data_IF_080808467643
#
_entry.id   IF_080808467643
#
_cell.length_a   1.000
_cell.length_b   1.000
_cell.length_c   1.000
_cell.angle_alpha   90.00
_cell.angle_beta   90.00
_cell.angle_gamma   90.00
#
_symmetry.space_group_name_H-M   'P 1'
#
loop_
_entity.id
_entity.type
_entity.pdbx_description
1 polymer ?
#
# COMPACT_ATOMS: atom_id res chain seq x y z
N UNK A 1 -1.56 -12.10 11.07
CA UNK A 1 -0.67 -12.40 9.94
C UNK A 1 0.70 -12.72 10.43
N UNK A 2 1.23 -14.06 10.22
CA UNK A 2 2.51 -14.21 10.53
C UNK A 2 3.71 -13.53 9.84
N UNK A 3 4.56 -12.95 10.43
CA UNK A 3 5.75 -11.80 9.79
C UNK A 3 6.22 -13.16 9.18
N UNK A 4 6.19 -14.26 9.65
CA UNK A 4 7.33 -15.51 8.59
C UNK A 4 7.01 -15.59 7.43
N UNK A 5 5.45 -15.22 6.86
CA UNK A 5 5.28 -15.97 5.73
C UNK A 5 5.83 -14.26 4.68
N UNK A 6 5.63 -12.89 5.16
CA UNK A 6 6.58 -12.25 4.35
C UNK A 6 7.66 -11.94 4.19
N UNK A 7 8.55 -12.54 5.10
CA UNK A 7 9.75 -12.62 5.36
C UNK A 7 10.36 -13.78 4.68
N UNK A 8 9.47 -15.21 4.57
CA UNK A 8 9.84 -15.99 2.98
C UNK A 8 9.47 -15.85 2.23
N UNK A 9 8.10 -14.79 1.99
CA UNK A 9 7.68 -14.96 0.11
C UNK A 9 8.58 -13.77 -0.41
N UNK A 10 9.65 -12.75 0.27
CA UNK A 10 9.77 -11.28 -0.24
C UNK A 10 10.71 -11.72 -1.66
N UNK A 11 11.39 -12.66 -1.63
CA UNK A 11 12.20 -13.54 -2.67
C UNK A 11 11.41 -13.97 -4.38
N UNK A 12 10.22 -14.44 -4.13
CA UNK A 12 9.20 -14.75 -4.72
C UNK A 12 8.41 -13.79 -4.79
N UNK A 13 8.21 -12.79 -4.07
CA UNK A 13 7.16 -11.60 -4.14
C UNK A 13 6.73 -11.03 -5.95
N UNK A 14 7.78 -10.27 -6.02
CA UNK A 14 8.08 -9.76 -7.07
C UNK A 14 7.72 -11.15 -8.62
N UNK A 15 8.25 -11.88 -8.42
CA UNK A 15 7.93 -12.96 -9.21
C UNK A 15 6.64 -13.41 -9.45
N UNK A 16 5.31 -13.39 -8.39
CA UNK A 16 4.41 -13.90 -8.37
C UNK A 16 3.60 -12.74 -8.20
N UNK A 17 4.23 -11.08 -8.73
CA UNK A 17 3.45 -10.67 -8.81
C UNK A 17 3.39 -10.03 -10.15
N UNK A 18 3.95 -10.25 -11.04
CA UNK A 18 4.56 -10.20 -12.12
C UNK A 18 3.44 -9.99 -13.49
N UNK A 19 2.21 -10.45 -13.05
CA UNK A 19 1.11 -10.25 -13.60
C UNK A 19 0.03 -9.39 -13.60
N UNK A 20 0.78 -8.72 -12.53
CA UNK A 20 0.08 -7.15 -12.11
C UNK A 20 1.12 -6.03 -12.43
N UNK A 21 2.20 -6.15 -13.22
CA UNK A 21 3.12 -4.89 -13.43
C UNK A 21 2.84 -3.89 -14.00
N UNK A 22 1.74 -4.05 -15.37
CA UNK A 22 0.73 -3.23 -15.96
C UNK A 22 -0.13 -2.45 -15.31
N UNK A 23 -0.89 -3.15 -14.59
CA UNK A 23 -1.65 -2.80 -13.28
C UNK A 23 -1.17 -2.01 -12.79
N UNK A 24 -0.14 -2.04 -11.62
CA UNK A 24 0.59 -1.41 -11.07
C UNK A 24 1.15 0.16 -11.45
N UNK A 25 1.51 -0.32 -12.77
CA UNK A 25 2.27 1.20 -13.51
C UNK A 25 1.01 1.85 -13.47
N UNK A 26 -0.26 1.42 -14.31
CA UNK A 26 -1.23 2.57 -13.96
C UNK A 26 -1.43 3.04 -13.03
N UNK A 27 -1.74 2.11 -12.05
CA UNK A 27 -2.06 2.66 -10.36
C UNK A 27 -1.16 3.52 -9.86
N UNK A 28 0.16 3.33 -10.48
CA UNK A 28 0.78 4.41 -10.35
C UNK A 28 1.18 5.58 -10.76
N UNK A 29 0.52 5.65 -12.14
CA UNK A 29 0.37 7.06 -12.62
C UNK A 29 -0.82 7.63 -11.97
N UNK A 30 -1.66 6.65 -11.93
CA UNK A 30 -2.74 7.83 -11.43
C UNK A 30 -2.72 8.26 -10.02
N UNK A 31 -1.43 7.68 -9.40
CA UNK A 31 -1.19 8.42 -7.53
C UNK A 31 -0.67 9.13 -8.05
N UNK A 32 0.73 9.65 -8.97
CA UNK A 32 1.58 10.25 -9.44
C UNK A 32 1.06 11.64 -9.93
N UNK A 33 -0.42 11.88 -10.43
CA UNK A 33 -1.09 13.30 -10.93
C UNK A 33 -1.62 13.66 -8.87
N UNK A 34 -1.37 13.36 -8.35
CA UNK A 34 -1.63 13.90 -6.98
C UNK A 34 -0.70 14.41 -6.13
N UNK A 35 0.84 13.61 -6.98
CA UNK A 35 2.09 14.27 -6.20
C UNK A 35 2.90 15.54 -6.49
N UNK A 36 3.49 15.87 -6.16
CA UNK A 36 4.53 16.98 -6.35
C UNK A 36 6.28 17.17 -6.16
N UNK A 37 6.90 17.73 -6.92
CA UNK A 37 8.50 17.21 -6.64
C UNK A 37 8.72 17.54 -5.10
N UNK A 38 7.70 18.59 -4.66
CA UNK A 38 8.31 18.69 -2.92
C UNK A 38 7.60 18.53 -1.97
N UNK A 39 6.81 17.41 -2.56
CA UNK A 39 6.08 16.47 -1.22
C UNK A 39 7.10 15.23 -0.73
N UNK A 40 6.97 15.29 0.26
CA UNK A 40 7.58 13.88 1.16
C UNK A 40 6.28 12.95 1.43
N UNK A 41 7.22 12.00 1.25
CA UNK A 41 6.58 10.40 0.45
C UNK A 41 6.30 9.41 1.55
N UNK A 42 5.19 9.11 2.48
CA UNK A 42 5.53 7.55 3.08
C UNK A 42 4.76 6.76 2.09
N UNK A 43 5.24 5.36 2.56
CA UNK A 43 4.71 3.96 2.01
C UNK A 43 4.87 3.14 2.86
N UNK A 44 3.81 3.00 3.52
CA UNK A 44 3.31 2.07 4.84
C UNK A 44 3.28 0.89 4.52
N UNK A 45 3.73 -0.38 4.78
CA UNK A 45 3.70 -1.87 4.30
C UNK A 45 4.33 -1.98 2.81
N UNK A 46 5.21 -1.01 2.32
CA UNK A 46 5.99 -1.36 1.04
C UNK A 46 5.80 -2.76 0.48
N UNK A 47 6.34 -3.76 1.26
CA UNK A 47 6.69 -5.00 0.72
C UNK A 47 7.44 -4.95 -0.17
N UNK A 48 7.92 -5.21 -1.17
CA UNK A 48 9.24 -5.03 -2.32
C UNK A 48 9.40 -3.14 -2.85
N UNK A 49 8.41 -2.80 -2.33
CA UNK A 49 8.68 -1.57 -2.93
C UNK A 49 8.27 -1.21 -4.44
N UNK A 50 7.33 -1.81 -5.02
CA UNK A 50 6.42 -1.53 -6.05
C UNK A 50 5.80 -0.35 -6.62
N UNK A 51 5.23 0.23 -5.55
CA UNK A 51 4.88 2.04 -5.36
C UNK A 51 5.93 2.87 -5.59
N UNK A 52 6.54 2.88 -4.06
CA UNK A 52 7.54 3.64 -3.28
C UNK A 52 8.59 3.92 -4.46
N UNK A 53 9.13 2.93 -5.54
CA UNK A 53 10.37 2.78 -6.73
C UNK A 53 9.71 3.67 -7.67
N UNK A 54 8.35 3.52 -8.71
CA UNK A 54 7.81 3.93 -9.60
C UNK A 54 7.58 5.71 -9.25
N UNK A 55 7.03 5.75 -8.14
CA UNK A 55 6.71 7.33 -7.81
C UNK A 55 8.08 8.22 -7.38
N UNK A 56 9.15 7.51 -6.48
CA UNK A 56 10.16 8.32 -6.28
C UNK A 56 10.89 9.75 -7.18
N UNK A 57 10.92 9.02 -8.10
CA UNK A 57 11.39 10.26 -8.91
C UNK A 57 10.71 11.20 -9.58
N UNK A 58 9.55 11.46 -8.83
CA UNK A 58 8.43 12.68 -8.72
C UNK A 58 8.18 12.96 -7.48
N UNK A 59 8.85 13.16 -6.63
CA UNK A 59 9.49 13.46 -5.46
C UNK A 59 10.36 13.87 -4.12
N UNK A 60 10.31 14.71 -3.79
CA UNK A 60 11.03 15.43 -2.88
C UNK A 60 12.20 13.89 -2.41
N UNK A 61 11.12 13.28 -1.53
CA UNK A 61 11.53 12.21 -0.52
C UNK A 61 10.52 11.12 -0.25
N UNK A 62 11.18 9.33 -0.18
CA UNK A 62 10.34 8.41 0.29
C UNK A 62 10.56 7.92 1.37
N UNK A 63 10.27 7.70 2.39
CA UNK A 63 9.82 6.65 3.51
C UNK A 63 9.69 5.55 2.98
N UNK A 64 10.21 4.41 3.34
CA UNK A 64 9.88 3.01 3.05
C UNK A 64 9.63 2.31 4.53
N UNK A 65 8.75 1.65 4.85
CA UNK A 65 8.68 0.49 6.00
C UNK A 65 7.98 -0.27 5.71
N UNK A 66 8.21 -1.49 6.19
CA UNK A 66 7.24 -2.64 6.18
C UNK A 66 8.26 -3.51 7.65
N UNK A 67 7.04 -4.28 8.23
CA UNK A 67 7.37 -4.91 8.97
C UNK A 67 7.90 -6.05 8.76
N UNK A 68 8.17 -6.44 8.07
CA UNK A 68 8.92 -7.70 7.50
C UNK A 68 10.60 -7.10 6.83
N UNK A 69 11.41 -7.48 7.78
CA UNK A 69 12.94 -6.99 7.02
C UNK A 69 13.34 -7.64 5.72
N UNK A 70 13.24 -8.64 5.28
CA UNK A 70 13.08 -9.06 3.92
C UNK A 70 12.88 -8.42 2.66
N UNK A 71 11.31 -7.77 3.07
CA UNK A 71 10.42 -7.00 2.35
C UNK A 71 11.65 -5.55 2.07
N UNK A 72 11.96 -4.96 3.37
CA UNK A 72 12.55 -3.79 3.43
C UNK A 72 13.90 -3.93 2.25
N UNK A 73 14.47 -5.07 2.78
CA UNK A 73 15.62 -5.37 2.40
C UNK A 73 15.65 -5.51 0.77
N UNK A 74 14.86 -5.97 0.62
CA UNK A 74 14.60 -6.51 -1.62
C UNK A 74 13.94 -4.46 -2.10
N UNK A 75 12.73 -4.06 -1.10
CA UNK A 75 12.87 -2.27 -1.52
C UNK A 75 14.16 -1.90 -1.75
N UNK A 76 14.95 -1.71 -0.84
CA UNK A 76 16.54 -1.41 -0.81
C UNK A 76 17.06 -2.08 -1.69
N UNK A 77 17.19 -3.00 -2.21
CA UNK A 77 17.98 -3.53 -3.07
C UNK A 77 17.40 -2.89 -4.51
N UNK A 78 16.40 -2.98 -4.49
CA UNK A 78 15.45 -1.90 -6.12
C UNK A 78 16.00 -0.93 -6.11
N UNK A 79 16.02 0.26 -5.52
CA UNK A 79 16.09 0.87 -5.36
C UNK A 79 17.07 1.83 -5.81
N UNK A 80 18.11 0.69 -5.10
CA UNK A 80 19.76 0.54 -5.43
C UNK A 80 19.94 0.18 -6.74
N UNK A 81 19.27 -0.68 -7.22
CA UNK A 81 19.19 -0.79 -9.08
C UNK A 81 19.20 -0.38 -9.65
N UNK A 82 18.17 0.78 -9.78
CA UNK A 82 17.22 1.72 -10.07
C UNK A 82 18.13 3.03 -10.12
N UNK A 83 18.61 3.25 -9.00
CA UNK A 83 19.60 4.83 -8.78
C UNK A 83 19.16 5.80 -7.91
N UNK A 84 17.75 5.17 -7.36
CA UNK A 84 16.82 5.71 -6.51
C UNK A 84 17.90 7.04 -4.99
N UNK A 85 18.15 7.66 -4.88
CA UNK A 85 18.89 8.08 -3.55
C UNK A 85 18.22 9.06 -2.64
N UNK A 86 16.89 9.35 -3.29
CA UNK A 86 15.73 9.46 -2.29
C UNK A 86 14.89 8.90 -1.47
N UNK A 87 15.64 7.77 -1.17
CA UNK A 87 14.33 7.01 -0.34
C UNK A 87 15.08 6.15 1.05
N UNK A 88 14.59 6.62 1.95
CA UNK A 88 14.91 6.02 3.29
C UNK A 88 13.87 4.30 3.57
N UNK A 89 14.57 3.42 4.41
CA UNK A 89 14.13 2.13 4.67
C UNK A 89 14.25 1.99 6.02
N UNK A 90 13.08 1.39 6.24
CA UNK A 90 12.73 0.91 8.04
C UNK A 90 12.21 -0.17 8.17
N UNK A 91 12.00 -0.80 9.41
CA UNK A 91 11.26 -2.30 9.77
C UNK A 91 10.19 -1.62 10.55
N UNK A 92 9.28 -1.81 10.08
CA UNK A 92 8.06 -1.22 11.22
C UNK A 92 6.77 -1.57 10.79
N UNK A 93 5.99 -1.81 12.12
CA UNK A 93 4.45 -1.96 11.93
C UNK A 93 3.50 -0.93 11.49
N UNK A 94 3.25 -0.90 10.65
CA UNK A 94 1.93 -0.08 10.20
C UNK A 94 1.15 0.19 11.37
N UNK A 95 0.56 -0.75 11.94
CA UNK A 95 -0.16 0.08 12.89
C UNK A 95 0.50 0.54 14.52
N UNK A 96 2.08 0.65 14.26
CA UNK A 96 2.53 1.69 15.46
C UNK A 96 3.75 2.20 14.63
N UNK A 97 3.48 3.58 14.01
CA UNK A 97 4.63 3.74 13.30
C UNK A 97 5.91 4.67 13.99
N UNK A 98 6.92 4.94 13.96
CA UNK A 98 7.89 5.55 14.96
C UNK A 98 8.23 6.59 13.80
N UNK A 99 7.07 7.29 13.30
CA UNK A 99 7.30 8.98 12.99
C UNK A 99 6.85 10.01 13.78
N UNK A 100 7.59 11.09 13.87
CA UNK A 100 6.12 12.34 14.12
C UNK A 100 5.11 12.58 13.62
N UNK A 101 4.57 13.61 14.41
CA UNK A 101 2.87 13.43 13.77
C UNK A 101 3.05 14.69 12.47
N UNK A 102 2.03 14.68 12.10
CA UNK A 102 2.44 16.08 10.60
C UNK A 102 3.55 15.78 10.00
N UNK A 103 4.36 14.66 9.98
CA UNK A 103 5.46 14.83 9.10
C UNK A 103 5.38 14.43 7.52
N UNK A 104 4.22 13.94 6.93
CA UNK A 104 4.59 13.85 5.12
C UNK A 104 3.35 14.10 4.85
N UNK A 105 3.53 14.71 3.74
CA UNK A 105 2.40 15.68 2.95
C UNK A 105 1.51 14.71 2.54
N UNK A 106 2.19 13.40 1.63
CA UNK A 106 1.32 12.26 1.37
C UNK A 106 1.32 10.90 2.07
N UNK A 107 0.79 10.47 2.45
CA UNK A 107 1.00 8.21 3.20
C UNK A 107 -0.01 7.17 2.37
N UNK A 108 0.77 6.59 1.92
CA UNK A 108 -0.04 5.32 1.25
C UNK A 108 0.12 4.42 1.78
N UNK A 109 -0.50 3.01 1.61
CA UNK A 109 -0.74 1.98 2.13
C UNK A 109 -1.24 0.82 0.95
N UNK A 110 -0.97 0.49 0.43
CA UNK A 110 -1.10 -0.56 -0.53
C UNK A 110 -0.95 -2.06 -0.50
N UNK A 111 -2.85 -2.60 -0.68
CA UNK A 111 -2.63 -3.96 -0.62
C UNK A 111 -2.56 -4.32 1.10
N UNK A 112 -2.49 -3.73 2.03
CA UNK A 112 -2.20 -4.30 3.77
C UNK A 112 -3.89 -4.26 3.93
N UNK A 113 -4.37 -3.11 4.05
CA UNK A 113 -5.59 -2.75 5.23
C UNK A 113 -6.34 -3.77 5.44
N UNK A 114 -7.00 -4.75 3.91
CA UNK A 114 -7.53 -6.16 3.72
C UNK A 114 -6.67 -7.12 4.57
N UNK A 115 -5.71 -7.23 5.05
CA UNK A 115 -4.95 -8.30 5.73
C UNK A 115 -4.64 -7.80 6.92
N UNK A 116 -5.21 -6.91 7.51
CA UNK A 116 -4.82 -6.88 9.24
C UNK A 116 -6.27 -7.05 9.80
N UNK A 117 -6.00 -7.83 11.64
CA UNK A 117 -6.90 -8.19 12.13
C UNK A 117 -7.71 -6.61 12.38
N UNK A 118 -6.90 -5.78 12.65
CA UNK A 118 -7.62 -4.16 13.12
C UNK A 118 -7.17 -3.29 12.38
N UNK A 119 -7.80 -2.68 10.99
CA UNK A 119 -7.29 -1.72 10.17
C UNK A 119 -7.10 -0.19 10.48
N UNK A 120 -8.06 -0.33 11.66
CA UNK A 120 -8.82 1.17 11.99
C UNK A 120 -7.18 1.48 12.59
N UNK A 121 -6.48 0.92 13.41
CA UNK A 121 -5.00 1.20 13.88
C UNK A 121 -4.05 1.97 12.85
N UNK A 122 -3.92 1.13 11.71
CA UNK A 122 -3.05 1.54 10.42
C UNK A 122 -3.69 2.52 10.00
N UNK A 123 -5.20 3.08 9.83
CA UNK A 123 -5.72 4.59 9.58
C UNK A 123 -5.31 5.20 10.49
N UNK A 124 -5.53 5.41 11.81
CA UNK A 124 -4.99 6.01 12.43
C UNK A 124 -3.58 6.48 12.84
N UNK A 125 -2.81 5.66 12.62
CA UNK A 125 -1.35 5.89 12.73
C UNK A 125 -1.17 6.94 11.24
N UNK A 126 -1.50 6.44 10.21
CA UNK A 126 -1.65 7.25 8.98
C UNK A 126 -1.86 8.67 8.90
N UNK A 127 -2.89 8.58 9.69
CA UNK A 127 -3.69 10.28 9.64
C UNK A 127 -2.66 11.14 10.37
N UNK A 128 -2.23 10.62 11.91
CA UNK A 128 -1.43 10.71 12.67
C UNK A 128 -0.05 11.13 12.16
N UNK A 129 1.05 10.68 10.92
CA UNK A 129 2.01 11.18 10.45
C UNK A 129 1.46 11.72 9.24
N UNK A 130 0.71 12.06 8.73
CA UNK A 130 0.24 12.92 7.68
C UNK A 130 -0.10 14.33 8.22
N UNK A 131 0.62 15.45 7.58
CA UNK A 131 -0.06 16.33 7.83
C UNK A 131 -1.45 17.08 7.48
N UNK A 132 -2.01 17.99 8.41
CA UNK A 132 -3.01 18.61 8.09
C UNK A 132 -3.07 19.16 6.22
N UNK A 133 -4.22 18.16 5.75
CA UNK A 133 -4.65 18.93 4.45
C UNK A 133 -3.74 17.89 3.67
N UNK A 134 -2.83 17.01 3.86
CA UNK A 134 -2.40 15.94 3.23
C UNK A 134 -3.11 14.94 2.96
N UNK A 135 -2.43 14.34 1.80
CA UNK A 135 -3.18 12.82 1.45
C UNK A 135 -3.04 11.40 1.86
N UNK A 136 -4.27 10.93 1.87
CA UNK A 136 -3.93 9.87 1.83
C UNK A 136 -4.61 8.92 1.04
N UNK A 137 -3.67 8.08 0.92
CA UNK A 137 -4.00 7.13 -0.69
C UNK A 137 -4.14 5.18 -0.39
N UNK A 138 -5.07 4.81 -0.62
CA UNK A 138 -5.12 3.65 -0.36
C UNK A 138 -5.70 2.83 -1.58
N UNK A 139 -4.68 2.07 -2.24
CA UNK A 139 -4.59 0.98 -3.33
C UNK A 139 -5.29 -0.15 -2.33
N UNK A 140 -6.55 -0.92 -2.69
CA UNK A 140 -6.65 -1.85 -1.92
C UNK A 140 -7.78 -3.05 -2.78
N UNK A 141 -7.15 -3.66 -2.55
CA UNK A 141 -8.06 -5.28 -3.61
C UNK A 141 -9.25 -5.44 -2.63
N UNK A 142 -10.85 -5.32 -3.35
CA UNK A 142 -11.80 -4.90 -3.10
C UNK A 142 -12.48 -6.50 -3.72
N UNK A 143 -13.60 -7.10 -3.31
CA UNK A 143 -14.26 -8.11 -3.59
C UNK A 143 -15.80 -7.81 -4.93
N UNK A 144 -15.24 -7.41 -5.90
CA UNK A 144 -16.09 -6.68 -6.77
C UNK A 144 -16.71 -7.60 -7.63
N UNK A 145 -17.29 -8.94 -6.71
CA UNK A 145 -17.66 -10.12 -7.77
C UNK A 145 -16.96 -11.09 -8.23
N UNK A 146 -15.86 -11.14 -7.44
CA UNK A 146 -14.74 -11.84 -8.05
C UNK A 146 -14.93 -13.34 -9.01
N UNK A 147 -13.94 -13.19 -9.80
CA UNK A 147 -13.83 -14.59 -10.68
C UNK A 147 -13.67 -15.99 -9.84
N UNK A 148 -13.63 -16.83 -10.44
CA UNK A 148 -13.46 -17.91 -9.73
C UNK A 148 -12.06 -18.69 -9.60
N UNK A 149 -11.33 -17.83 -10.39
CA UNK A 149 -10.04 -18.02 -11.06
C UNK A 149 -9.21 -17.08 -9.73
N UNK A 150 -9.57 -15.97 -9.60
CA UNK A 150 -8.65 -15.06 -7.89
C UNK A 150 -9.31 -15.82 -6.81
N UNK A 151 -10.27 -16.99 -6.82
CA UNK A 151 -10.90 -17.84 -5.35
C UNK A 151 -9.51 -19.02 -5.63
N UNK A 152 -9.14 -19.46 -6.63
CA UNK A 152 -8.34 -20.29 -6.82
C UNK A 152 -6.64 -19.64 -5.72
N UNK A 153 -6.26 -18.93 -6.60
CA UNK A 153 -5.52 -18.21 -6.19
C UNK A 153 -5.03 -17.90 -4.61
N UNK A 154 -6.34 -17.06 -4.04
CA UNK A 154 -6.40 -17.05 -3.06
C UNK A 154 -6.16 -17.93 -1.82
N UNK A 155 -7.04 -19.34 -2.24
CA UNK A 155 -7.06 -20.75 -1.96
C UNK A 155 -5.29 -21.37 -1.29
N UNK A 156 -4.44 -20.94 -3.21
CA UNK A 156 -2.95 -21.34 -3.31
C UNK A 156 -2.31 -20.62 -2.73
N UNK A 157 -2.57 -19.55 -1.77
CA UNK A 157 -1.76 -18.16 -1.03
C UNK A 157 -2.63 -19.09 0.52
N UNK A 158 -3.60 -19.49 0.56
CA UNK A 158 -3.72 -19.46 2.08
C UNK A 158 -3.40 -20.84 2.14
N UNK A 159 -2.51 -21.74 1.57
CA UNK A 159 -2.14 -22.95 1.94
C UNK A 159 -0.68 -22.37 2.58
N UNK A 160 -0.37 -21.43 2.64
CA UNK A 160 0.98 -20.94 3.39
C UNK A 160 0.60 -19.78 3.83
N UNK A 161 -0.31 -19.70 4.60
CA UNK A 161 -0.63 -18.82 6.02
C UNK A 161 -1.59 -17.50 5.37
N UNK A 162 -1.50 -17.21 4.11
CA UNK A 162 -2.16 -16.01 3.19
C UNK A 162 -3.60 -15.80 3.48
N UNK A 163 -4.12 -15.18 4.45
CA UNK A 163 -5.25 -15.07 4.66
C UNK A 163 -6.14 -13.45 4.81
N UNK A 164 -6.66 -13.16 3.77
CA UNK A 164 -7.53 -11.47 3.61
C UNK A 164 -8.41 -11.63 5.51
N UNK A 165 -8.22 -10.98 6.06
CA UNK A 165 -8.97 -10.48 7.52
C UNK A 165 -10.46 -9.89 7.16
N UNK A 166 -10.36 -8.94 6.10
CA UNK A 166 -11.91 -8.00 5.96
C UNK A 166 -11.63 -8.60 4.18
N UNK A 167 -12.87 -8.43 3.57
CA UNK A 167 -13.36 -9.19 2.42
C UNK A 167 -14.49 -7.83 2.34
N UNK A 168 -13.94 -6.39 1.47
CA UNK A 168 -14.36 -5.67 1.31
C UNK A 168 -15.36 -5.78 -0.34
N UNK A 169 -16.36 -5.25 -0.64
CA UNK A 169 -16.89 -4.47 -1.99
C UNK A 169 -16.09 -3.19 -2.44
N UNK A 170 -16.44 -2.55 -3.06
CA UNK A 170 -15.68 -1.26 -3.03
C UNK A 170 -16.35 -0.11 -2.63
N UNK A 171 -18.02 -0.60 -2.33
CA UNK A 171 -18.67 0.55 -1.31
C UNK A 171 -18.39 0.26 -0.08
N UNK A 172 -18.28 -0.96 0.42
CA UNK A 172 -17.84 -1.08 2.20
C UNK A 172 -16.46 -0.20 2.03
N UNK A 173 -15.18 -0.65 1.09
CA UNK A 173 -14.11 0.34 1.57
C UNK A 173 -14.38 1.45 1.09
N UNK A 174 -15.10 2.17 0.61
CA UNK A 174 -14.66 3.64 0.62
C UNK A 174 -15.76 3.97 1.86
N UNK A 175 -17.02 3.38 2.26
CA UNK A 175 -17.45 3.30 3.70
C UNK A 175 -16.72 3.47 4.61
N UNK A 176 -15.78 2.05 4.30
CA UNK A 176 -14.76 1.96 5.71
C UNK A 176 -13.83 3.43 6.19
N UNK A 177 -13.64 3.90 5.02
CA UNK A 177 -12.33 4.99 5.02
C UNK A 177 -13.29 6.64 5.66
N UNK A 178 -14.60 6.55 5.03
CA UNK A 178 -15.75 7.82 5.49
C UNK A 178 -15.71 7.86 6.99
N UNK A 179 -15.88 6.51 7.30
CA UNK A 179 -16.29 6.63 8.86
C UNK A 179 -14.98 6.52 9.93
N UNK A 180 -13.99 6.81 9.19
CA UNK A 180 -12.94 7.38 10.02
C UNK A 180 -12.46 8.62 9.75
N UNK A 181 -13.40 9.46 8.76
CA UNK A 181 -12.70 10.68 9.04
C UNK A 181 -12.75 11.30 7.58
N UNK A 182 -12.17 10.25 6.74
CA UNK A 182 -11.91 10.72 5.56
C UNK A 182 -12.49 11.41 4.36
N UNK A 183 -12.33 12.14 3.74
CA UNK A 183 -13.15 12.65 2.41
C UNK A 183 -12.74 11.70 1.15
N UNK A 184 -13.29 11.17 0.56
CA UNK A 184 -12.99 10.62 -0.70
C UNK A 184 -12.88 11.92 -1.95
N UNK A 185 -11.33 11.72 -2.42
CA UNK A 185 -11.40 12.92 -3.02
C UNK A 185 -12.02 12.57 -4.42
N UNK A 186 -11.13 11.26 -5.06
CA UNK A 186 -11.35 10.55 -5.88
C UNK A 186 -10.86 8.96 -5.80
N UNK A 187 -11.91 8.62 -6.51
CA UNK A 187 -11.50 6.93 -6.29
C UNK A 187 -11.38 5.85 -8.05
N UNK A 188 -10.51 5.13 -7.90
CA UNK A 188 -10.86 4.41 -9.25
C UNK A 188 -10.83 2.79 -9.08
N UNK A 189 -11.53 2.12 -9.85
CA UNK A 189 -11.76 0.78 -9.80
C UNK A 189 -10.75 0.33 -11.01
N UNK A 190 -9.78 -0.32 -10.92
CA UNK A 190 -9.09 -0.95 -11.80
C UNK A 190 -9.89 -2.66 -12.04
N UNK A 191 -10.04 -2.96 -12.86
CA UNK A 191 -11.06 -3.97 -13.16
C UNK A 191 -10.21 -5.26 -13.21
N UNK A 192 -10.07 -6.22 -12.83
CA UNK A 192 -8.86 -7.14 -13.19
C UNK A 192 -9.63 -8.65 -12.28
N UNK A 193 -8.83 -10.09 -12.64
CA UNK A 193 -9.38 -10.92 -11.57
C UNK A 193 -9.52 -10.58 -10.35
N UNK A 194 -8.70 -9.77 -9.47
CA UNK A 194 -8.61 -9.47 -8.48
C UNK A 194 -8.32 -7.75 -8.24
N UNK A 195 -10.24 -7.35 -8.75
CA UNK A 195 -10.29 -5.85 -8.65
C UNK A 195 -9.61 -4.87 -7.54
N UNK A 196 -8.91 -3.93 -7.72
CA UNK A 196 -8.07 -3.50 -7.07
C UNK A 196 -8.75 -1.43 -7.42
N UNK A 197 -9.48 -0.95 -5.94
CA UNK A 197 -10.09 0.32 -5.58
C UNK A 197 -8.73 1.05 -5.23
N UNK A 198 -8.55 2.37 -5.79
CA UNK A 198 -7.57 3.17 -5.61
C UNK A 198 -7.91 4.55 -4.73
N UNK A 199 -8.20 4.79 -3.10
CA UNK A 199 -8.71 5.33 -3.04
C UNK A 199 -7.98 6.84 -2.41
N UNK A 200 -8.35 8.28 -3.12
CA UNK A 200 -7.12 9.33 -2.83
C UNK A 200 -8.55 10.01 -2.08
N UNK A 201 -7.27 10.58 -0.90
CA UNK A 201 -8.41 11.10 0.92
C UNK A 201 -8.04 11.77 1.36
N UNK A 202 -8.62 12.78 1.85
CA UNK A 202 -7.96 13.54 2.83
C UNK A 202 -8.70 13.60 4.30
N UNK A 203 -8.12 14.20 5.23
CA UNK A 203 -8.62 14.52 6.15
C UNK A 203 -9.74 15.29 6.40
N UNK A 204 -10.83 14.99 6.98
CA UNK A 204 -11.81 15.99 6.94
C UNK A 204 -11.68 16.78 8.05
#
# INVERSE_FOLDING_TARGET
MRKTFWERSALLYDFAMRKHDDEDKEVALCIARFLSPNCTLLEAACGTGRFSCALAPGVKHVSCCDYAKNMVSQTRKKAGMLGLENMDFSVQDITSLDFPENHFDVSIAANVLHLLPNPDRAVFELLRVTKPGGLLIFPNFVNAGSAPSGKRFLAFLSLFGFRPQNEWTEVQFLGFLRERGLEILEHHLFPSEEPLCVAITRML
#
